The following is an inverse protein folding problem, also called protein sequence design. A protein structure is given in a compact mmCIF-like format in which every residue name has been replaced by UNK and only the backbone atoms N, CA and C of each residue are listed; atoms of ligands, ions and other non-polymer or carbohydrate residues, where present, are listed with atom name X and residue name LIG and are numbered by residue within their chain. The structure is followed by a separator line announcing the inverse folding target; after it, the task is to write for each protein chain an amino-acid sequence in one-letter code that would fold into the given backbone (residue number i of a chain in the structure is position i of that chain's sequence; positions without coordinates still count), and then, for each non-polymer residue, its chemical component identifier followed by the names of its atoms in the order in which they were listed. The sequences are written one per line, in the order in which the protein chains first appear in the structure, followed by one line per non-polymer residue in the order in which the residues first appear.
data_IF_289025972675
#
_entry.id   IF_289025972675
#
_cell.length_a   1.000
_cell.length_b   1.000
_cell.length_c   1.000
_cell.angle_alpha   90.00
_cell.angle_beta   90.00
_cell.angle_gamma   90.00
#
_symmetry.space_group_name_H-M   'P 1'
#
loop_
_entity.id
_entity.type
_entity.pdbx_description
1 polymer ?
#
# COMPACT_ATOMS: atom_id res chain seq x y z
N UNK A 1 7.51 -4.98 22.42
CA UNK A 1 8.38 -5.63 22.13
C UNK A 1 10.17 -4.25 21.96
N UNK A 2 9.41 -3.32 20.82
CA UNK A 2 10.29 -1.99 20.56
C UNK A 2 9.92 -1.05 21.83
N UNK A 3 9.40 -0.91 22.42
CA UNK A 3 8.95 0.11 23.47
C UNK A 3 10.10 -0.39 24.62
N UNK A 4 9.84 -1.86 24.91
CA UNK A 4 10.61 -2.59 25.99
C UNK A 4 12.20 -2.34 25.53
N UNK A 5 12.61 -2.68 24.48
CA UNK A 5 13.91 -2.80 23.95
C UNK A 5 14.83 -0.74 23.99
N UNK A 6 14.11 0.22 23.75
CA UNK A 6 14.13 1.74 23.58
C UNK A 6 14.46 1.52 25.29
N UNK A 7 13.45 1.32 26.73
CA UNK A 7 13.58 1.67 27.78
C UNK A 7 14.53 1.03 28.56
N UNK A 8 14.83 -0.28 28.13
CA UNK A 8 15.81 -1.46 28.77
C UNK A 8 17.22 -0.66 28.30
N UNK A 9 17.71 0.02 27.37
CA UNK A 9 18.62 0.80 26.98
C UNK A 9 19.03 2.35 27.43
N UNK A 10 17.71 2.84 27.78
CA UNK A 10 17.56 4.00 28.62
C UNK A 10 17.89 3.99 30.02
N UNK A 11 17.64 3.12 30.93
CA UNK A 11 17.64 2.49 31.87
C UNK A 11 19.06 2.20 31.67
N UNK A 12 20.07 1.88 31.16
CA UNK A 12 21.62 1.41 30.97
C UNK A 12 21.42 -0.23 31.27
N UNK A 13 20.52 -1.10 31.12
CA UNK A 13 20.23 -2.29 31.31
C UNK A 13 20.96 -3.16 30.03
N UNK A 14 20.58 -2.51 28.77
CA UNK A 14 21.45 -2.94 27.64
C UNK A 14 22.24 -1.39 26.85
N UNK A 15 23.00 -1.72 25.93
CA UNK A 15 23.45 -0.80 24.92
C UNK A 15 22.43 -0.42 23.88
N UNK A 16 22.37 0.85 23.69
CA UNK A 16 21.84 1.22 21.85
C UNK A 16 21.78 0.51 21.23
N UNK A 17 23.30 0.00 20.75
CA UNK A 17 23.52 -1.19 19.80
C UNK A 17 22.44 -2.28 19.91
N UNK A 18 22.45 -2.83 20.87
CA UNK A 18 21.68 -3.82 21.63
C UNK A 18 20.46 -3.92 20.71
N UNK A 19 19.82 -2.68 21.97
CA UNK A 19 18.79 -2.39 21.67
C UNK A 19 17.64 -2.38 20.17
N UNK A 20 19.44 -2.38 19.34
CA UNK A 20 19.21 -2.06 17.87
C UNK A 20 18.60 -3.64 17.39
N UNK A 21 19.91 -4.18 17.67
CA UNK A 21 19.95 -5.84 16.85
C UNK A 21 18.72 -6.75 17.57
N UNK A 22 18.25 -6.11 19.10
CA UNK A 22 17.14 -7.34 19.48
C UNK A 22 15.28 -7.05 18.97
N UNK A 23 15.49 -5.81 18.10
CA UNK A 23 14.19 -5.80 17.36
C UNK A 23 14.62 -6.14 16.12
N UNK A 24 13.36 -6.69 15.39
CA UNK A 24 13.32 -7.86 14.58
C UNK A 24 12.69 -6.99 13.05
N UNK A 25 13.67 -6.46 12.19
CA UNK A 25 13.04 -5.73 11.06
C UNK A 25 11.75 -5.78 10.52
N UNK A 26 11.18 -7.28 10.43
CA UNK A 26 9.92 -7.53 9.92
C UNK A 26 9.12 -6.79 11.25
N UNK A 27 9.20 -6.74 12.17
CA UNK A 27 8.41 -5.91 13.61
C UNK A 27 8.22 -4.48 12.97
N UNK A 28 9.02 -3.54 12.09
CA UNK A 28 9.03 -2.50 11.89
C UNK A 28 8.08 -1.69 11.04
N UNK A 29 7.89 -3.13 10.06
CA UNK A 29 6.59 -2.61 8.89
C UNK A 29 5.46 -2.40 9.67
N UNK A 30 4.92 -3.21 10.51
CA UNK A 30 3.68 -3.06 10.70
C UNK A 30 3.66 -1.68 11.26
N UNK A 31 4.53 -1.25 12.16
CA UNK A 31 5.01 0.15 12.41
C UNK A 31 4.41 1.17 11.31
N UNK A 32 4.67 0.99 10.23
CA UNK A 32 4.60 2.04 8.89
C UNK A 32 3.49 2.28 8.49
N UNK A 33 2.67 1.15 8.33
CA UNK A 33 1.15 1.04 8.04
C UNK A 33 -0.42 1.98 8.92
N UNK A 34 -1.03 2.56 8.00
CA UNK A 34 -2.30 2.78 8.94
C UNK A 34 -2.82 1.95 9.78
N UNK A 35 -2.88 2.66 10.90
CA UNK A 35 -3.32 1.18 12.32
C UNK A 35 -5.22 1.76 12.26
N UNK A 36 -5.99 1.26 12.70
CA UNK A 36 -7.34 1.25 13.03
C UNK A 36 -7.08 2.14 14.76
N UNK A 37 -7.48 3.07 15.01
CA UNK A 37 -7.59 3.55 16.09
C UNK A 37 -8.13 2.49 17.37
N UNK A 38 -7.38 2.86 18.37
CA UNK A 38 -7.74 1.43 19.67
C UNK A 38 -9.16 1.87 19.87
N UNK A 39 -9.76 3.32 20.25
CA UNK A 39 -10.82 3.53 20.73
C UNK A 39 -11.77 3.25 19.67
N UNK A 40 -11.49 3.27 18.26
CA UNK A 40 -12.99 3.10 17.21
C UNK A 40 -13.90 2.28 17.78
N UNK A 41 -15.04 1.76 17.22
CA UNK A 41 -16.05 1.00 17.06
C UNK A 41 -15.51 0.14 16.29
N UNK A 42 -15.35 -1.14 16.79
CA UNK A 42 -15.11 -2.49 15.90
C UNK A 42 -16.23 -3.34 15.69
N UNK A 43 -16.53 -3.25 14.58
CA UNK A 43 -17.80 -3.91 14.04
C UNK A 43 -17.56 -4.79 13.35
N UNK A 44 -17.07 -6.28 13.82
CA UNK A 44 -16.25 -7.14 13.20
C UNK A 44 -17.26 -8.34 12.12
N UNK A 45 -17.32 -8.34 11.07
CA UNK A 45 -18.22 -8.98 10.29
C UNK A 45 -17.42 -10.35 9.78
N UNK A 46 -16.61 -10.40 9.56
CA UNK A 46 -15.72 -11.84 9.20
C UNK A 46 -13.99 -11.38 9.94
N UNK A 47 -13.49 -12.98 9.60
CA UNK A 47 -11.97 -12.70 9.75
C UNK A 47 -11.65 -13.97 9.21
N UNK A 48 -10.64 -13.32 8.24
CA UNK A 48 -9.24 -14.31 7.61
C UNK A 48 -7.96 -14.14 8.19
N UNK A 49 -7.10 -14.58 7.09
CA UNK A 49 -5.72 -14.46 7.50
C UNK A 49 -5.18 -13.33 7.22
N UNK A 50 -3.96 -12.62 7.77
CA UNK A 50 -3.46 -11.00 7.73
C UNK A 50 -2.78 -11.25 6.81
N UNK A 51 -2.57 -11.58 6.00
CA UNK A 51 -2.01 -11.74 4.62
C UNK A 51 -1.26 -10.58 4.20
N UNK A 52 -1.62 -9.26 4.68
CA UNK A 52 -0.62 -8.11 4.87
C UNK A 52 -1.37 -6.97 5.17
N UNK A 53 0.32 -6.54 6.46
CA UNK A 53 -0.37 -5.50 7.54
C UNK A 53 -1.18 -4.56 6.90
N UNK A 54 -1.28 -3.60 7.99
CA UNK A 54 -1.60 -2.72 7.79
C UNK A 54 -3.51 -2.31 8.06
N UNK A 55 -4.09 -1.04 7.75
CA UNK A 55 -5.52 -1.17 7.75
C UNK A 55 -5.81 0.15 6.76
N UNK A 56 -6.66 -0.59 6.06
CA UNK A 56 -7.41 0.66 5.14
C UNK A 56 -8.84 0.38 5.01
N UNK A 57 -9.99 1.63 4.77
CA UNK A 57 -11.29 1.47 4.23
C UNK A 57 -11.75 2.49 3.00
N UNK A 58 -12.44 1.20 2.42
CA UNK A 58 -12.79 1.84 0.78
C UNK A 58 -14.23 1.19 0.71
N UNK A 59 -14.83 1.95 -0.25
CA UNK A 59 -16.04 1.56 -1.09
C UNK A 59 -15.01 -0.05 -1.64
N UNK A 60 -16.64 -1.11 -1.63
CA UNK A 60 -16.41 -2.85 -2.06
C UNK A 60 -16.24 -2.32 -3.88
N UNK A 61 -15.45 -2.74 -4.46
CA UNK A 61 -15.42 -3.10 -5.37
C UNK A 61 -15.21 -4.75 -5.77
N UNK A 62 -15.70 -5.77 -7.00
CA UNK A 62 -15.65 -6.74 -7.44
C UNK A 62 -14.91 -6.82 -8.85
N UNK A 63 -14.31 -6.24 -9.43
CA UNK A 63 -13.23 -6.48 -10.88
C UNK A 63 -12.57 -5.21 -10.52
N UNK A 64 -11.54 -5.68 -11.37
CA UNK A 64 -10.46 -4.72 -11.19
C UNK A 64 -10.20 -3.25 -12.17
N UNK A 65 -11.07 -3.50 -13.32
CA UNK A 65 -11.56 -2.39 -14.03
C UNK A 65 -12.30 -1.17 -13.28
N UNK A 66 -13.33 -1.83 -12.38
CA UNK A 66 -14.22 -0.67 -11.78
C UNK A 66 -12.89 -0.46 -10.01
N UNK A 67 -12.08 -0.75 -9.84
CA UNK A 67 -10.99 -0.99 -8.47
C UNK A 67 -10.38 0.88 -9.64
N UNK A 68 -10.03 0.53 -10.84
CA UNK A 68 -9.37 1.62 -11.07
C UNK A 68 -10.37 2.93 -12.10
N UNK A 69 -11.48 2.44 -12.45
CA UNK A 69 -12.42 3.78 -12.30
C UNK A 69 -12.94 4.50 -11.25
N UNK A 70 -12.81 3.85 -10.15
CA UNK A 70 -13.73 4.75 -8.50
C UNK A 70 -12.09 5.14 -8.41
N UNK A 71 -10.92 4.29 -8.35
CA UNK A 71 -9.66 5.01 -7.91
C UNK A 71 -9.65 6.67 -8.86
N UNK A 72 -9.59 6.59 -10.28
CA UNK A 72 -9.80 7.56 -11.03
C UNK A 72 -10.68 8.88 -11.05
N UNK A 73 -11.70 8.50 -9.99
CA UNK A 73 -12.90 9.50 -9.39
C UNK A 73 -12.34 9.90 -7.80
N UNK A 74 -11.61 9.40 -7.69
CA UNK A 74 -10.36 9.95 -6.17
C UNK A 74 -11.32 9.03 -4.97
N UNK A 75 -11.76 7.89 -5.55
CA UNK A 75 -12.69 7.38 -4.00
C UNK A 75 -11.55 6.12 -3.64
N UNK A 76 -11.59 5.56 -2.16
CA UNK A 76 -11.15 4.96 -1.58
C UNK A 76 -11.57 3.42 -2.07
N UNK A 77 -11.23 2.32 -2.73
CA UNK A 77 -11.72 1.30 -2.80
C UNK A 77 -10.95 -0.38 -2.53
N UNK A 78 -12.20 -0.99 -2.06
CA UNK A 78 -11.44 -2.30 -1.51
C UNK A 78 -11.64 -3.15 -2.65
N UNK A 79 -10.78 -3.97 -2.84
CA UNK A 79 -10.79 -5.16 -4.25
C UNK A 79 -11.25 -6.47 -3.56
N UNK A 80 -12.73 -6.69 -3.71
CA UNK A 80 -12.74 -8.13 -3.18
C UNK A 80 -13.16 -8.76 -3.94
N UNK A 81 -12.27 -10.09 -3.50
CA UNK A 81 -12.53 -11.46 -5.18
C UNK A 81 -12.45 -12.70 -4.10
N UNK A 82 -13.54 -14.01 -4.65
CA UNK A 82 -12.86 -15.03 -4.28
C UNK A 82 -11.74 -15.30 -4.49
N UNK A 83 -10.84 -14.94 -5.49
CA UNK A 83 -9.34 -15.37 -5.55
C UNK A 83 -9.07 -14.16 -6.44
N UNK A 84 -7.30 -13.91 -6.62
CA UNK A 84 -6.86 -13.18 -7.51
C UNK A 84 -5.88 -13.37 -8.28
N UNK A 85 -6.06 -13.11 -9.50
CA UNK A 85 -4.93 -13.86 -10.46
C UNK A 85 -3.85 -12.99 -10.87
N UNK A 86 -2.99 -13.08 -11.91
CA UNK A 86 -2.21 -11.86 -12.43
C UNK A 86 -3.00 -11.13 -13.19
N UNK A 87 -3.95 -11.13 -13.84
CA UNK A 87 -4.97 -10.66 -14.60
C UNK A 87 -5.33 -9.66 -13.68
N UNK A 88 -5.45 -9.67 -12.30
CA UNK A 88 -5.81 -8.64 -11.14
C UNK A 88 -5.07 -7.64 -10.75
N UNK A 89 -3.59 -7.26 -11.50
CA UNK A 89 -2.87 -6.84 -10.79
C UNK A 89 -2.69 -5.05 -10.86
N UNK A 90 -3.51 -4.21 -11.94
CA UNK A 90 -3.93 -3.20 -12.22
C UNK A 90 -4.67 -2.53 -11.15
N UNK A 91 -5.96 -3.72 -11.20
CA UNK A 91 -7.30 -3.20 -9.59
C UNK A 91 -6.40 -3.61 -8.61
N UNK A 92 -5.73 -4.42 -8.19
CA UNK A 92 -4.63 -4.30 -7.43
C UNK A 92 -3.78 -3.41 -6.54
N UNK A 93 -3.28 -2.50 -7.72
CA UNK A 93 -2.25 -1.35 -7.66
C UNK A 93 -3.22 -0.15 -7.40
N UNK A 94 -4.76 -0.26 -8.18
CA UNK A 94 -5.69 0.81 -7.82
C UNK A 94 -6.57 0.70 -6.31
N UNK A 95 -6.97 -0.72 -5.89
CA UNK A 95 -7.56 -0.53 -4.30
C UNK A 95 -6.31 -0.32 -3.29
N UNK A 96 -6.99 0.76 -2.22
CA UNK A 96 -6.39 0.69 -1.00
C UNK A 96 -6.44 -0.70 -0.08
N UNK A 97 -7.25 -1.80 -0.07
CA UNK A 97 -6.87 -2.86 0.77
C UNK A 97 -7.52 -3.93 -0.77
N UNK A 98 -6.96 -5.21 -0.09
CA UNK A 98 -7.54 -6.62 -0.95
C UNK A 98 -7.94 -7.66 -0.22
N UNK A 99 -8.74 -8.20 -0.29
CA UNK A 99 -9.92 -9.28 0.48
C UNK A 99 -10.68 -10.49 -0.31
N UNK A 100 -10.02 -11.04 0.10
CA UNK A 100 -9.84 -12.52 -0.64
C UNK A 100 -10.70 -14.06 -0.08
N UNK A 101 -12.03 -14.15 -0.40
CA UNK A 101 -12.68 -15.74 0.04
C UNK A 101 -11.12 -17.15 0.33
N UNK A 102 -10.79 -16.70 -0.84
CA UNK A 102 -9.99 -18.30 -1.09
C UNK A 102 -8.12 -17.74 -1.03
N UNK A 103 -7.52 -18.66 -0.50
CA UNK A 103 -6.09 -18.16 -0.57
C UNK A 103 -5.51 -18.44 0.87
N UNK A 104 -4.26 -19.05 0.98
CA UNK A 104 -3.69 -18.77 2.09
C UNK A 104 -2.21 -17.83 2.26
N UNK A 105 -1.40 -17.93 3.42
CA UNK A 105 -0.86 -16.85 3.50
C UNK A 105 0.70 -16.44 2.67
N UNK A 106 0.21 -17.72 1.47
CA UNK A 106 1.05 -17.78 0.20
C UNK A 106 0.46 -17.54 -1.30
N UNK A 107 -0.76 -16.91 -1.24
CA UNK A 107 -2.02 -16.45 -2.42
C UNK A 107 -1.01 -15.63 -3.26
N UNK A 108 -1.25 -15.43 -4.55
CA UNK A 108 -1.16 -14.04 -5.14
C UNK A 108 -1.38 -13.34 -4.31
N UNK A 109 -2.45 -13.05 -3.66
CA UNK A 109 -3.25 -11.89 -3.02
C UNK A 109 -2.06 -10.99 -2.19
N UNK A 110 -1.91 -12.58 -1.58
CA UNK A 110 -0.67 -11.89 0.10
C UNK A 110 0.23 -11.72 -0.61
N UNK A 111 1.13 -12.45 -1.65
CA UNK A 111 2.21 -12.16 -2.00
C UNK A 111 2.47 -10.93 -2.51
N UNK A 112 1.69 -10.27 -3.67
CA UNK A 112 1.21 -9.26 -4.53
C UNK A 112 0.85 -8.05 -3.09
N UNK A 113 0.31 -8.20 -2.71
CA UNK A 113 -0.54 -7.41 -1.52
C UNK A 113 0.94 -6.94 -0.83
N UNK A 114 1.63 -8.00 -0.32
CA UNK A 114 2.86 -7.50 0.78
C UNK A 114 3.84 -6.47 -0.17
N UNK A 115 3.87 -7.08 -1.37
CA UNK A 115 5.30 -6.51 -2.29
C UNK A 115 4.90 -4.91 -2.02
N UNK A 116 3.39 -5.01 -2.50
CA UNK A 116 2.67 -3.02 -2.82
C UNK A 116 2.67 -2.55 -1.39
N UNK A 117 2.57 -3.11 0.18
CA UNK A 117 2.22 -2.55 1.12
C UNK A 117 1.10 -2.36 1.63
N UNK A 118 -0.06 -2.85 0.75
CA UNK A 118 -1.13 -2.47 0.73
C UNK A 118 -1.81 -3.84 1.97
N UNK A 119 -2.99 -3.53 2.65
CA UNK A 119 -3.56 -4.29 3.76
C UNK A 119 -4.39 -5.40 2.93
N UNK A 120 -4.04 -6.62 3.19
CA UNK A 120 -4.65 -7.77 2.78
C UNK A 120 -5.51 -8.78 4.09
N UNK A 121 -6.64 -8.91 3.45
CA UNK A 121 -7.06 -10.19 4.36
C UNK A 121 -7.28 -11.40 3.57
N UNK A 122 -6.38 -12.58 3.56
CA UNK A 122 -6.63 -13.74 2.33
C UNK A 122 -7.80 -14.55 2.98
N UNK A 123 -8.48 -15.36 2.29
CA UNK A 123 -8.81 -16.84 2.62
C UNK A 123 -10.29 -16.84 4.00
N UNK A 124 -10.40 -15.55 3.50
CA UNK A 124 -11.92 -15.38 4.36
C UNK A 124 -13.24 -16.40 4.01
N UNK A 125 -12.98 -17.40 4.13
CA UNK A 125 -13.56 -18.47 3.78
C UNK A 125 -15.11 -18.52 4.39
N UNK A 126 -15.36 -17.66 5.28
CA UNK A 126 -16.77 -17.34 5.66
C UNK A 126 -17.36 -16.45 5.06
N UNK A 127 -16.92 -15.91 3.64
CA UNK A 127 -17.70 -14.66 3.12
C UNK A 127 -18.06 -15.58 1.84
N UNK A 128 -19.09 -15.28 1.53
CA UNK A 128 -19.82 -15.66 0.03
C UNK A 128 -19.68 -14.39 -0.62
N UNK A 129 -18.65 -14.73 -2.15
CA UNK A 129 -18.60 -13.40 -2.67
C UNK A 129 -19.22 -13.83 -4.34
N UNK A 130 -20.67 -12.96 -4.24
CA UNK A 130 -21.10 -13.24 -6.06
C UNK A 130 -20.86 -11.73 -6.47
N UNK A 131 -20.00 -12.14 -7.72
CA UNK A 131 -19.19 -10.92 -8.57
C UNK A 131 -20.17 -10.50 -9.54
N UNK A 132 -21.06 -11.42 -10.11
CA UNK A 132 -21.91 -11.06 -11.30
C UNK A 132 -22.97 -9.81 -10.56
N UNK A 133 -23.55 -10.64 -8.99
CA UNK A 133 -24.50 -9.52 -8.21
C UNK A 133 -23.91 -8.57 -7.79
N UNK A 134 -22.33 -8.45 -7.45
CA UNK A 134 -21.80 -7.38 -7.09
C UNK A 134 -22.12 -7.68 -5.17
N UNK A 135 -22.36 -8.68 -4.92
CA UNK A 135 -22.88 -9.11 -3.38
C UNK A 135 -21.53 -9.87 -2.35
N UNK A 136 -21.29 -9.17 -1.29
CA UNK A 136 -20.44 -9.76 -0.65
C UNK A 136 -21.41 -10.59 0.72
N UNK A 137 -21.57 -11.73 1.18
CA UNK A 137 -22.21 -12.11 2.60
C UNK A 137 -21.49 -12.17 3.46
N UNK A 138 -21.74 -11.89 4.63
CA UNK A 138 -20.81 -12.30 5.90
C UNK A 138 -21.64 -12.62 6.85
N UNK A 139 -22.12 -13.53 7.04
CA UNK A 139 -22.50 -14.12 8.27
C UNK A 139 -24.29 -13.60 7.69
N UNK A 140 -24.66 -12.75 8.73
CA UNK A 140 -26.18 -12.21 8.70
C UNK A 140 -25.91 -10.92 7.74
N UNK A 141 -24.63 -10.03 7.14
CA UNK A 141 -24.57 -9.32 6.96
C UNK A 141 -24.49 -9.55 5.07
N UNK A 142 -25.56 -8.88 4.02
CA UNK A 142 -25.57 -8.86 2.92
C UNK A 142 -25.12 -7.30 2.68
N UNK A 143 -23.82 -7.04 2.05
CA UNK A 143 -22.87 -5.97 1.71
C UNK A 143 -22.93 -5.87 -0.13
N UNK A 144 -23.52 -4.66 -0.59
CA UNK A 144 -23.62 -4.46 -2.02
C UNK A 144 -21.97 -3.62 -2.58
N UNK A 145 -21.97 -3.87 -3.85
CA UNK A 145 -20.90 -2.66 -4.97
C UNK A 145 -21.06 -1.74 -4.07
N UNK A 146 -20.04 -0.78 -3.61
CA UNK A 146 -20.00 0.08 -2.93
C UNK A 146 -20.02 0.61 -1.67
N UNK A 147 -20.43 -0.28 -0.64
CA UNK A 147 -20.81 -0.53 0.56
C UNK A 147 -19.41 -0.27 0.83
N UNK A 148 -19.45 0.10 2.32
CA UNK A 148 -17.60 0.47 2.87
C UNK A 148 -17.52 -0.19 3.60
N UNK A 149 -16.64 -0.81 3.51
CA UNK A 149 -15.83 -1.67 5.07
C UNK A 149 -13.95 -1.26 5.55
N UNK A 150 -13.56 -1.88 6.30
CA UNK A 150 -12.09 -2.14 6.60
C UNK A 150 -12.03 -3.01 7.00
N UNK A 151 -10.51 -2.89 6.49
CA UNK A 151 -9.29 -4.44 6.35
C UNK A 151 -8.87 -3.84 7.21
N UNK A 152 -8.57 -4.74 8.67
CA UNK A 152 -7.21 -4.70 9.18
C UNK A 152 -6.47 -6.02 9.26
N UNK A 153 -5.47 -5.63 7.95
CA UNK A 153 -4.39 -6.88 7.25
C UNK A 153 -3.48 -7.35 8.39
N UNK A 154 -3.07 -6.36 9.32
CA UNK A 154 -2.42 -6.90 10.47
C UNK A 154 -3.03 -8.12 11.16
N UNK A 155 -4.47 -8.16 12.02
CA UNK A 155 -5.63 -8.79 12.78
C UNK A 155 -5.96 -9.97 11.79
N UNK A 156 -6.34 -9.80 10.30
CA UNK A 156 -7.15 -10.87 9.72
C UNK A 156 -8.55 -10.19 9.86
N UNK A 157 -9.01 -8.94 10.31
CA UNK A 157 -10.05 -8.60 10.33
C UNK A 157 -10.66 -7.92 9.42
N UNK A 158 -11.86 -7.90 9.04
CA UNK A 158 -13.05 -7.51 8.14
C UNK A 158 -13.92 -6.48 9.30
N UNK A 159 -14.10 -4.76 9.15
CA UNK A 159 -15.20 -4.66 10.03
C UNK A 159 -15.88 -3.67 8.95
N UNK A 160 -17.58 -3.68 9.67
CA UNK A 160 -18.28 -3.01 8.74
C UNK A 160 -17.93 -1.24 8.98
N UNK A 161 -18.52 -0.95 7.62
CA UNK A 161 -18.29 0.45 7.73
C UNK A 161 -16.71 1.17 7.86
N UNK A 162 -16.65 2.54 7.70
CA UNK A 162 -15.49 3.06 7.56
C UNK A 162 -15.06 3.27 9.53
N UNK A 163 -13.86 2.24 9.82
CA UNK A 163 -13.27 2.75 10.69
C UNK A 163 -12.20 3.84 10.98
N UNK A 164 -12.54 4.51 12.25
CA UNK A 164 -11.59 5.46 12.32
C UNK A 164 -10.02 5.18 12.45
N UNK A 165 -9.39 5.67 11.49
CA UNK A 165 -7.90 5.41 11.24
C UNK A 165 -6.95 5.95 11.80
N UNK A 166 -5.33 5.89 12.51
CA UNK A 166 -4.96 6.62 12.91
C UNK A 166 -3.79 6.61 11.90
N UNK A 167 -3.00 7.43 12.05
CA UNK A 167 -2.12 7.27 10.79
C UNK A 167 -0.88 6.79 11.89
N UNK A 168 -0.02 6.13 11.57
CA UNK A 168 1.35 5.18 12.58
C UNK A 168 2.21 6.67 12.85
N UNK A 169 2.26 7.35 13.97
CA UNK A 169 3.27 8.41 14.55
C UNK A 169 4.49 7.60 14.53
N UNK A 170 5.18 8.03 13.74
CA UNK A 170 6.56 7.76 13.76
C UNK A 170 7.50 8.50 14.72
N UNK A 171 6.88 8.27 16.16
CA UNK A 171 7.27 9.37 17.28
C UNK A 171 7.89 8.41 18.82
N UNK A 172 8.74 8.99 19.49
CA UNK A 172 8.76 8.26 20.63
C UNK A 172 9.74 7.23 20.62
N UNK A 173 9.80 6.14 21.21
CA UNK A 173 10.36 4.92 20.91
C UNK A 173 10.68 4.52 19.69
N UNK A 174 10.16 4.72 18.92
CA UNK A 174 10.28 4.45 16.80
C UNK A 174 11.20 5.37 16.66
N UNK A 175 11.25 6.85 16.78
CA UNK A 175 12.44 7.22 16.48
C UNK A 175 13.82 7.38 17.19
N UNK A 176 13.36 7.06 18.42
CA UNK A 176 14.57 6.72 19.23
C UNK A 176 15.62 5.51 18.69
N UNK A 177 14.94 4.70 18.50
CA UNK A 177 15.39 3.70 17.78
C UNK A 177 15.72 3.86 16.51
N UNK A 178 15.38 4.39 15.95
CA UNK A 178 15.86 5.40 14.07
C UNK A 178 16.49 5.89 14.17
N UNK A 179 17.09 6.75 15.32
CA UNK A 179 18.52 7.99 15.48
C UNK A 179 19.52 6.58 15.79
N UNK A 180 19.04 5.92 16.80
CA UNK A 180 20.43 4.64 17.44
C UNK A 180 20.85 4.02 16.05
N UNK A 181 20.26 3.67 15.08
CA UNK A 181 20.58 2.59 13.59
C UNK A 181 20.93 3.51 13.26
N UNK A 182 20.63 4.62 12.80
CA UNK A 182 21.06 5.78 11.85
C UNK A 182 22.46 5.90 12.33
N UNK A 183 22.74 6.49 13.98
CA UNK A 183 24.15 6.76 14.12
C UNK A 183 25.26 5.34 13.87
N UNK A 184 24.54 4.12 14.28
CA UNK A 184 25.42 3.01 13.87
C UNK A 184 25.96 2.46 12.17
N UNK A 185 24.52 2.82 11.43
CA UNK A 185 24.97 2.14 9.82
C UNK A 185 25.71 3.10 9.36
N UNK A 186 26.50 2.20 8.22
CA UNK A 186 27.64 2.50 7.85
C UNK A 186 27.17 3.02 5.78
N UNK A 187 26.15 2.13 5.69
CA UNK A 187 25.06 2.73 4.49
C UNK A 187 24.24 3.50 4.58
N UNK A 188 24.21 4.71 3.63
CA UNK A 188 23.05 5.21 3.09
C UNK A 188 21.94 4.69 2.83
N UNK A 189 20.73 5.01 3.16
CA UNK A 189 19.42 4.45 3.33
C UNK A 189 18.38 5.71 2.17
N UNK A 190 18.62 5.50 0.60
CA UNK A 190 17.87 6.18 -0.33
C UNK A 190 16.84 5.45 -0.77
N UNK A 191 15.77 6.27 -1.27
CA UNK A 191 14.47 5.45 -1.67
C UNK A 191 14.20 5.16 -2.94
N UNK A 192 13.59 4.06 -3.55
CA UNK A 192 12.89 4.32 -5.09
C UNK A 192 11.51 4.99 -4.99
N UNK A 193 11.77 6.47 -5.26
CA UNK A 193 10.48 7.41 -5.46
C UNK A 193 10.15 7.60 -7.08
N UNK A 194 8.98 7.73 -7.88
CA UNK A 194 8.98 7.82 -9.03
C UNK A 194 7.78 9.06 -9.11
N UNK A 195 7.37 9.67 -7.95
CA UNK A 195 6.33 10.55 -7.75
C UNK A 195 6.83 11.66 -6.90
N UNK A 196 6.26 13.09 -7.42
CA UNK A 196 6.81 13.56 -6.01
C UNK A 196 6.09 13.41 -4.77
N UNK A 197 4.90 12.93 -4.45
CA UNK A 197 4.22 11.87 -3.16
C UNK A 197 5.06 11.40 -2.78
N UNK A 198 5.49 10.55 -4.09
CA UNK A 198 6.50 9.14 -2.95
C UNK A 198 8.14 9.45 -2.63
N UNK A 199 8.55 10.82 -2.97
CA UNK A 199 9.44 11.11 -2.44
C UNK A 199 9.25 12.19 -1.29
N UNK A 200 8.39 12.28 -1.15
CA UNK A 200 8.06 13.90 0.07
C UNK A 200 7.76 12.14 1.42
N UNK A 201 7.00 11.18 0.55
CA UNK A 201 6.97 10.64 1.70
C UNK A 201 8.03 10.02 2.36
N UNK A 202 8.52 9.27 1.04
CA UNK A 202 10.11 8.68 1.61
C UNK A 202 11.16 9.51 2.38
N UNK A 203 11.09 10.87 2.13
CA UNK A 203 11.85 12.09 2.99
C UNK A 203 11.53 11.87 4.31
N UNK A 204 10.03 11.77 5.09
CA UNK A 204 9.65 12.14 5.98
C UNK A 204 9.83 10.46 7.08
N UNK A 205 9.95 9.44 5.69
CA UNK A 205 11.21 8.19 6.39
C UNK A 205 12.09 8.27 7.08
N UNK A 206 12.79 9.16 6.77
CA UNK A 206 14.42 9.28 7.05
C UNK A 206 15.25 8.54 5.54
N UNK A 207 14.95 8.76 3.92
CA UNK A 207 15.33 8.37 3.40
C UNK A 207 16.17 10.29 2.62
N UNK A 208 17.88 9.28 2.69
CA UNK A 208 18.92 10.24 2.46
C UNK A 208 18.91 10.90 1.29
N UNK A 209 18.01 10.26 0.01
CA UNK A 209 17.42 10.92 -1.52
C UNK A 209 16.82 9.77 -1.98
N UNK A 210 16.89 9.65 -3.58
CA UNK A 210 16.44 9.19 -4.42
C UNK A 210 17.14 8.39 -5.18
N UNK A 211 17.67 6.94 -4.59
CA UNK A 211 18.41 5.91 -5.56
C UNK A 211 18.16 5.67 -6.82
N UNK A 212 16.79 5.99 -7.04
CA UNK A 212 16.53 5.09 -8.28
C UNK A 212 14.76 6.05 -8.48
N UNK A 213 15.24 6.63 -9.58
CA UNK A 213 13.93 7.47 -10.20
C UNK A 213 13.32 7.03 -11.53
N UNK A 214 12.27 5.94 -11.57
CA UNK A 214 11.75 5.20 -13.14
C UNK A 214 11.17 5.98 -13.86
N UNK A 215 11.39 6.44 -14.32
CA UNK A 215 10.95 7.32 -16.05
C UNK A 215 9.85 6.72 -16.62
N UNK A 216 9.38 5.22 -16.60
CA UNK A 216 8.95 4.91 -17.15
C UNK A 216 7.50 4.88 -16.62
N UNK A 217 7.37 4.86 -15.21
CA UNK A 217 6.29 4.90 -14.50
C UNK A 217 6.01 6.48 -14.94
N UNK A 218 6.18 7.58 -15.33
CA UNK A 218 5.90 8.70 -15.33
C UNK A 218 4.85 8.48 -16.69
N UNK A 219 4.88 7.59 -17.55
CA UNK A 219 4.18 7.90 -18.86
C UNK A 219 3.22 7.09 -18.90
N UNK A 220 2.98 6.42 -17.93
CA UNK A 220 1.24 5.65 -17.57
C UNK A 220 0.32 6.55 -17.51
N UNK A 221 0.17 7.63 -17.58
CA UNK A 221 -1.12 8.58 -17.42
C UNK A 221 -2.03 9.21 -18.58
N UNK A 222 -3.26 9.00 -18.62
CA UNK A 222 -3.43 9.34 -19.78
C UNK A 222 -2.93 10.31 -20.54
N UNK A 223 -2.93 11.03 -21.47
CA UNK A 223 -2.21 11.79 -22.15
C UNK A 223 -1.30 11.44 -22.89
N UNK A 224 -0.40 11.51 -21.60
CA UNK A 224 1.56 10.50 -21.99
C UNK A 224 1.64 9.65 -22.60
N UNK A 225 1.08 8.71 -22.57
CA UNK A 225 1.06 7.11 -23.36
C UNK A 225 1.07 7.43 -24.77
N UNK A 226 -0.31 8.16 -24.88
CA UNK A 226 -0.65 8.66 -26.63
C UNK A 226 0.53 9.21 -27.51
N UNK A 227 1.27 9.97 -26.53
CA UNK A 227 2.64 10.90 -26.77
C UNK A 227 3.75 9.81 -27.33
N UNK A 228 3.90 8.85 -26.07
CA UNK A 228 4.83 7.56 -26.05
C UNK A 228 4.73 6.78 -27.59
N UNK A 229 3.35 6.69 -27.86
CA UNK A 229 2.84 5.59 -28.62
C UNK A 229 3.08 6.37 -30.22
N UNK A 230 2.76 7.67 -30.63
CA UNK A 230 2.87 8.44 -31.24
C UNK A 230 4.64 8.31 -31.67
N UNK A 231 5.79 8.53 -31.02
CA UNK A 231 6.76 8.47 -30.45
C UNK A 231 7.70 6.94 -31.39
N UNK A 232 6.76 5.90 -30.42
CA UNK A 232 7.07 4.63 -31.44
C UNK A 232 6.47 4.20 -33.04
N UNK A 233 5.79 4.44 -33.23
CA UNK A 233 4.72 4.66 -34.31
C UNK A 233 5.22 5.21 -35.15
N UNK A 234 5.84 6.38 -35.31
CA UNK A 234 6.60 6.83 -36.25
C UNK A 234 7.88 6.66 -37.53
N UNK A 235 7.83 6.55 -38.22
CA UNK A 235 8.62 6.27 -39.37
C UNK A 235 9.70 6.68 -39.57
N UNK A 236 9.99 7.71 -39.38
CA UNK A 236 10.79 9.23 -39.73
C UNK A 236 11.31 9.79 -38.67
N UNK A 237 12.53 10.50 -38.63
CA UNK A 237 13.44 11.18 -37.66
C UNK A 237 12.38 12.55 -36.77
N UNK A 238 11.85 13.32 -38.26
CA UNK A 238 11.17 14.45 -37.60
C UNK A 238 10.26 14.16 -36.79
N UNK A 239 9.12 12.98 -37.13
CA UNK A 239 7.67 12.84 -35.96
C UNK A 239 8.62 12.39 -34.89
N UNK A 240 9.49 11.96 -34.64
CA UNK A 240 9.61 11.70 -33.28
C UNK A 240 9.74 12.57 -32.20
N UNK A 241 10.90 13.50 -33.44
CA UNK A 241 11.13 14.86 -32.51
C UNK A 241 10.02 15.58 -31.74
N UNK A 242 9.13 15.48 -33.11
CA UNK A 242 7.58 15.91 -32.31
C UNK A 242 7.16 15.23 -31.39
N UNK A 243 7.24 13.60 -31.49
CA UNK A 243 6.90 13.41 -30.24
C UNK A 243 7.27 12.92 -29.28
N UNK A 244 8.25 13.65 -29.10
CA UNK A 244 9.39 14.01 -28.35
C UNK A 244 9.34 15.49 -27.39
N UNK A 245 9.06 16.49 -27.79
CA UNK A 245 8.82 17.78 -27.68
C UNK A 245 7.24 17.85 -26.85
N UNK A 246 6.38 17.00 -27.25
CA UNK A 246 5.08 16.78 -26.64
C UNK A 246 5.53 16.50 -24.83
N UNK A 247 6.31 14.80 -24.87
CA UNK A 247 6.90 14.54 -23.20
C UNK A 247 7.72 15.38 -22.90
N UNK A 248 8.50 16.32 -23.37
CA UNK A 248 10.00 17.07 -22.50
C UNK A 248 8.87 18.06 -21.52
N UNK A 249 8.27 18.55 -21.84
CA UNK A 249 7.21 19.66 -21.01
C UNK A 249 6.90 18.84 -19.41
N UNK A 250 6.39 17.48 -20.04
CA UNK A 250 5.27 17.10 -18.72
C UNK A 250 6.53 16.24 -17.99
N UNK A 251 7.75 15.63 -18.48
CA UNK A 251 8.52 15.12 -17.79
C UNK A 251 9.67 15.97 -16.95
N UNK A 252 9.92 17.38 -17.40
CA UNK A 252 10.61 18.28 -17.01
C UNK A 252 9.70 18.96 -15.56
N UNK A 253 8.18 18.98 -15.51
CA UNK A 253 7.64 19.42 -14.41
C UNK A 253 7.92 18.20 -13.47
N UNK A 254 7.45 16.90 -13.52
CA UNK A 254 7.52 15.80 -12.75
C UNK A 254 9.14 15.78 -11.73
N UNK A 255 10.38 16.21 -12.88
CA UNK A 255 11.55 16.62 -11.98
C UNK A 255 11.54 17.97 -11.24
N UNK A 256 10.90 18.80 -11.32
CA UNK A 256 10.77 20.12 -10.77
C UNK A 256 10.16 20.07 -9.58
N UNK A 257 9.32 19.20 -9.58
CA UNK A 257 7.90 18.92 -8.47
C UNK A 257 8.84 18.26 -6.82
#
# INVERSE_FOLDING_TARGET
SLAIAVDLAKEGVITKRDAVMRVEPCALDQLLHPTIDPDARREVIATGLPASPGAAAGAIVFTSDEAETEKAKGRDVILVRPETSPEDIHGMHAAVAILTARGGMTSHAAVVARGMGRPCVSGAGMLAINEDEGTLRAGKHLLNRGDVITIDGSRGQILLGRAKMRQAKLSGAFATLMSWADAERRMGVRANADTPRDALQAREFGAEGIGLCRTEHMFFEEGRISAVREMILTDDEAGRRAALDKILPMQRADFEQ
#
